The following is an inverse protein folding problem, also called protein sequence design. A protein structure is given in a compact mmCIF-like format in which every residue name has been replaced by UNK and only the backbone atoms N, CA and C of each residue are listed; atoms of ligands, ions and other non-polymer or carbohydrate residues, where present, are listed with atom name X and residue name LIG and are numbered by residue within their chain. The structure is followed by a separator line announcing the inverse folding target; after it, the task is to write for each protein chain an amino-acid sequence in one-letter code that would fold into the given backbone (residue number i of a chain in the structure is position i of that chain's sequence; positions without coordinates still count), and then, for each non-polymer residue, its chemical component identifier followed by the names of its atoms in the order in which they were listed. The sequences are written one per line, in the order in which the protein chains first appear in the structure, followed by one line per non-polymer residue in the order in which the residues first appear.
data_IF_034178472372
#
_entry.id   IF_034178472372
#
_cell.length_a   1.000
_cell.length_b   1.000
_cell.length_c   1.000
_cell.angle_alpha   90.00
_cell.angle_beta   90.00
_cell.angle_gamma   90.00
#
_symmetry.space_group_name_H-M   'P 1'
#
loop_
_entity.id
_entity.type
_entity.pdbx_description
1 polymer ?
#
# COMPACT_ATOMS: atom_id res chain seq x y z
N UNK A 1 7.71 18.03 0.82
CA UNK A 1 6.36 18.07 0.21
C UNK A 1 5.16 18.25 0.72
N UNK A 2 4.26 19.18 0.90
CA UNK A 2 3.26 19.25 1.96
C UNK A 2 2.15 19.81 1.41
N UNK A 3 0.89 18.56 1.62
CA UNK A 3 -0.48 18.89 1.51
C UNK A 3 -0.99 19.99 2.13
N UNK A 4 -2.00 20.73 2.16
CA UNK A 4 -2.97 21.27 2.43
C UNK A 4 -4.05 20.55 2.74
N UNK A 5 -4.35 20.31 3.83
CA UNK A 5 -6.07 19.77 3.96
C UNK A 5 -7.65 20.97 4.01
N UNK A 6 -6.49 22.04 4.22
CA UNK A 6 -8.09 23.04 4.26
C UNK A 6 -8.19 23.20 2.82
N UNK A 7 -7.39 23.95 2.22
CA UNK A 7 -7.61 24.22 0.31
C UNK A 7 -7.01 23.11 -0.64
N UNK A 8 -6.48 22.03 -0.41
CA UNK A 8 -5.94 21.06 -1.18
C UNK A 8 -4.38 21.53 -2.12
N UNK A 9 -4.23 22.37 -1.72
CA UNK A 9 -2.73 22.70 -2.35
C UNK A 9 -1.81 21.71 -2.27
N UNK A 10 -0.67 21.59 -3.10
CA UNK A 10 0.52 20.84 -2.87
C UNK A 10 1.27 21.82 -2.87
N UNK A 11 2.77 21.82 -1.83
CA UNK A 11 3.01 23.25 -1.60
C UNK A 11 4.79 22.32 -1.49
N UNK A 12 5.73 23.16 -1.57
CA UNK A 12 7.51 22.56 -1.56
C UNK A 12 7.43 23.51 -0.47
N UNK A 13 8.25 23.33 0.60
CA UNK A 13 8.56 23.98 1.86
C UNK A 13 9.46 24.03 2.23
N UNK A 14 10.68 24.69 2.62
CA UNK A 14 11.97 24.91 3.35
C UNK A 14 11.48 24.32 4.51
N UNK A 15 11.79 23.88 5.08
CA UNK A 15 11.67 23.59 7.08
C UNK A 15 13.09 23.02 7.37
N UNK A 16 13.14 23.30 8.59
CA UNK A 16 14.53 23.06 9.54
C UNK A 16 14.38 21.48 9.15
N UNK A 17 16.00 21.30 9.51
CA UNK A 17 16.01 19.06 9.31
C UNK A 17 15.83 18.87 10.50
N UNK A 18 15.30 17.36 10.55
CA UNK A 18 14.34 17.05 11.91
C UNK A 18 16.09 16.59 12.71
N UNK A 19 16.08 16.88 13.83
CA UNK A 19 16.97 16.58 14.98
C UNK A 19 16.77 14.65 14.91
N UNK A 20 17.90 14.23 15.34
CA UNK A 20 17.84 12.66 15.58
C UNK A 20 17.25 12.45 16.84
N UNK A 21 16.50 11.40 17.03
CA UNK A 21 16.05 10.78 17.94
C UNK A 21 16.67 9.30 18.62
N UNK A 22 16.33 8.99 20.06
CA UNK A 22 16.42 7.81 20.26
C UNK A 22 15.72 6.80 19.36
N UNK A 23 16.38 5.15 18.97
CA UNK A 23 15.16 4.21 18.07
C UNK A 23 15.04 4.94 16.34
N UNK A 24 15.92 5.71 16.28
CA UNK A 24 15.46 6.28 14.96
C UNK A 24 16.97 6.26 13.93
N UNK A 25 16.57 6.71 12.92
CA UNK A 25 17.28 7.07 11.49
C UNK A 25 17.04 8.48 11.17
N UNK A 26 18.18 9.30 10.85
CA UNK A 26 18.50 10.28 10.18
C UNK A 26 18.37 10.04 8.58
N UNK A 27 17.62 10.29 7.59
CA UNK A 27 18.27 9.22 6.16
C UNK A 27 18.46 10.74 5.10
N UNK A 28 19.16 11.13 4.65
CA UNK A 28 19.56 11.73 3.46
C UNK A 28 18.56 11.04 1.84
N UNK A 29 17.71 11.64 1.70
CA UNK A 29 16.72 11.21 0.68
C UNK A 29 17.69 10.99 -0.51
N UNK A 30 17.78 9.70 -1.23
CA UNK A 30 17.88 10.05 -3.19
C UNK A 30 17.48 9.99 -3.74
N UNK A 31 15.85 9.08 -3.63
CA UNK A 31 14.58 9.13 -3.93
C UNK A 31 13.90 9.09 -3.33
N UNK A 32 12.45 9.35 -3.66
CA UNK A 32 11.10 9.17 -3.11
C UNK A 32 10.10 8.38 -4.30
N UNK A 33 9.53 7.28 -3.91
CA UNK A 33 8.44 7.21 -4.98
C UNK A 33 6.83 7.80 -5.00
N UNK A 34 6.59 8.31 -5.98
CA UNK A 34 5.22 9.10 -5.88
C UNK A 34 3.80 7.89 -5.98
N UNK A 35 3.05 7.55 -4.91
CA UNK A 35 1.78 6.36 -5.23
C UNK A 35 1.14 6.94 -5.25
N UNK A 36 0.69 7.44 -6.97
CA UNK A 36 -0.31 8.06 -7.24
C UNK A 36 -2.28 7.61 -6.77
N UNK A 37 -2.18 6.50 -6.13
CA UNK A 37 -3.20 5.76 -6.13
C UNK A 37 -4.10 6.56 -4.60
N UNK A 38 -2.52 6.81 -3.47
CA UNK A 38 -2.96 7.18 -2.20
C UNK A 38 -3.14 8.44 -1.85
N UNK A 39 -1.45 8.90 -2.69
CA UNK A 39 -1.19 10.58 -2.26
C UNK A 39 -2.98 11.01 -3.85
N UNK A 40 -3.20 10.85 -4.27
CA UNK A 40 -4.58 11.29 -5.43
C UNK A 40 -5.57 11.21 -4.27
N UNK A 41 -5.96 10.67 -3.16
CA UNK A 41 -6.57 10.15 -2.90
C UNK A 41 -6.22 11.64 -1.68
N UNK A 42 -5.47 11.75 -0.77
CA UNK A 42 -5.08 13.21 0.25
C UNK A 42 -5.55 14.38 -0.65
N UNK A 43 -4.32 14.36 -1.85
CA UNK A 43 -5.14 15.50 -2.84
C UNK A 43 -6.77 16.05 -2.80
N UNK A 44 -7.85 14.82 -3.04
CA UNK A 44 -8.79 14.87 -3.37
C UNK A 44 -9.62 15.54 -1.80
N UNK A 45 -9.41 14.60 -0.76
CA UNK A 45 -10.12 15.23 0.32
C UNK A 45 -8.83 16.68 0.68
N UNK A 46 -8.34 16.81 0.80
CA UNK A 46 -7.79 18.35 0.85
C UNK A 46 -8.78 19.35 -0.01
N UNK A 47 -9.33 18.64 -1.18
CA UNK A 47 -9.69 19.93 -2.25
C UNK A 47 -11.50 19.73 -1.79
N UNK A 48 -11.85 18.56 -1.24
CA UNK A 48 -13.62 18.34 -0.79
C UNK A 48 -13.64 19.54 0.34
N UNK A 49 -15.08 20.02 0.18
CA UNK A 49 -15.65 21.08 1.24
C UNK A 49 -15.60 19.99 2.41
N UNK A 50 -16.33 21.07 3.81
CA UNK A 50 -16.14 20.32 5.24
C UNK A 50 -16.99 19.08 5.25
N UNK A 51 -18.30 19.39 4.57
CA UNK A 51 -19.63 18.47 4.46
C UNK A 51 -19.16 17.28 4.22
N UNK A 52 -17.61 17.13 2.99
CA UNK A 52 -18.09 15.72 1.94
C UNK A 52 -16.59 15.36 2.95
N UNK A 53 -16.13 16.52 3.88
CA UNK A 53 -14.40 15.77 4.71
C UNK A 53 -15.32 15.32 5.30
N UNK A 54 -16.28 15.71 6.41
CA UNK A 54 -17.07 14.79 7.31
C UNK A 54 -17.70 13.67 6.99
N UNK A 55 -17.99 13.58 5.63
CA UNK A 55 -18.93 12.49 5.40
C UNK A 55 -17.89 11.08 5.28
N UNK A 56 -16.63 11.52 4.29
CA UNK A 56 -15.73 10.76 4.24
C UNK A 56 -15.17 10.61 5.60
N UNK A 57 -15.36 10.89 6.86
CA UNK A 57 -14.40 10.24 7.73
C UNK A 57 -15.70 10.39 9.33
N UNK A 58 -16.50 9.73 9.54
CA UNK A 58 -17.63 9.21 10.25
C UNK A 58 -17.27 9.16 11.48
N UNK A 59 -15.86 8.91 11.82
CA UNK A 59 -15.49 8.16 13.26
C UNK A 59 -14.76 9.50 13.55
N UNK A 60 -14.24 10.58 13.16
CA UNK A 60 -13.83 11.71 13.69
C UNK A 60 -14.88 12.47 13.41
N UNK A 61 -15.70 12.43 13.39
CA UNK A 61 -17.33 13.84 12.90
C UNK A 61 -17.77 12.84 14.67
N UNK A 62 -17.53 11.77 15.03
CA UNK A 62 -18.15 11.88 16.44
C UNK A 62 -17.29 12.26 17.62
N UNK A 63 -16.08 12.15 17.05
CA UNK A 63 -15.05 12.19 18.09
C UNK A 63 -14.60 14.16 18.25
N UNK A 64 -15.24 14.79 17.07
CA UNK A 64 -15.62 15.87 17.10
C UNK A 64 -16.86 16.41 18.01
N UNK A 65 -17.86 15.41 17.91
CA UNK A 65 -19.08 15.64 18.54
C UNK A 65 -18.86 15.59 19.82
N UNK A 66 -18.47 14.12 20.46
CA UNK A 66 -18.39 14.48 22.14
C UNK A 66 -17.12 15.77 22.42
N UNK A 67 -16.38 16.23 21.60
CA UNK A 67 -15.05 17.12 21.85
C UNK A 67 -16.09 18.88 22.03
N UNK A 68 -17.34 19.00 21.30
CA UNK A 68 -18.26 19.65 21.63
C UNK A 68 -18.52 20.01 22.95
N UNK A 69 -19.11 18.16 23.03
CA UNK A 69 -19.85 18.51 24.12
C UNK A 69 -19.14 18.91 25.83
N UNK A 70 -17.78 18.41 25.68
CA UNK A 70 -16.59 18.48 26.90
C UNK A 70 -16.17 19.88 26.78
N UNK A 71 -15.66 20.11 25.61
CA UNK A 71 -14.69 22.04 25.27
C UNK A 71 -15.87 23.21 24.75
N UNK A 72 -17.17 22.34 24.06
CA UNK A 72 -17.80 23.78 23.61
C UNK A 72 -17.78 23.94 22.47
N UNK A 73 -18.45 24.03 21.42
CA UNK A 73 -18.53 24.11 19.87
C UNK A 73 -17.39 25.15 18.92
N UNK A 74 -17.15 26.36 20.05
CA UNK A 74 -16.05 27.78 19.39
C UNK A 74 -14.82 26.25 19.54
N UNK A 75 -14.38 26.26 20.93
CA UNK A 75 -12.52 25.89 21.00
C UNK A 75 -13.26 24.64 20.50
N UNK A 76 -13.95 23.63 20.06
CA UNK A 76 -13.50 22.73 19.16
C UNK A 76 -13.74 22.99 17.37
N UNK A 77 -14.47 24.01 16.69
CA UNK A 77 -14.54 24.36 15.83
C UNK A 77 -12.77 24.91 15.14
N UNK A 78 -11.96 25.78 16.62
CA UNK A 78 -10.85 26.53 16.56
C UNK A 78 -10.05 24.96 16.42
N UNK A 79 -10.04 24.01 17.17
CA UNK A 79 -8.76 22.73 16.82
C UNK A 79 -8.89 22.02 15.89
N UNK A 80 -10.66 21.65 15.73
CA UNK A 80 -10.71 21.34 14.00
C UNK A 80 -10.13 21.83 12.66
N UNK A 81 -10.19 22.78 12.93
CA UNK A 81 -9.36 24.56 12.02
C UNK A 81 -7.83 24.24 11.97
N UNK A 82 -7.48 24.61 13.15
CA UNK A 82 -5.88 24.24 13.31
C UNK A 82 -5.49 23.09 13.08
N UNK A 83 -6.06 22.26 12.63
CA UNK A 83 -5.72 20.44 12.56
C UNK A 83 -5.74 20.71 11.04
N UNK A 84 -6.68 21.30 10.20
CA UNK A 84 -6.93 20.73 9.02
C UNK A 84 -6.17 22.78 8.22
N UNK A 85 -5.60 23.17 9.04
CA UNK A 85 -4.77 24.28 8.34
C UNK A 85 -3.12 23.43 9.09
N UNK A 86 -2.82 22.20 9.67
CA UNK A 86 -1.54 22.08 9.32
C UNK A 86 -1.01 21.38 8.35
N UNK A 87 -0.16 21.70 7.72
CA UNK A 87 0.27 20.75 6.30
C UNK A 87 0.78 19.54 6.45
N UNK A 88 0.07 18.42 5.65
CA UNK A 88 0.55 16.82 5.67
C UNK A 88 1.85 17.12 5.19
N UNK A 89 2.85 16.35 5.43
CA UNK A 89 3.82 16.08 4.63
C UNK A 89 3.02 14.66 4.00
N UNK A 90 3.98 14.74 2.47
CA UNK A 90 3.12 13.57 1.37
C UNK A 90 4.52 12.93 1.40
N UNK A 91 4.05 11.65 0.76
CA UNK A 91 4.90 10.25 0.49
C UNK A 91 4.94 9.20 1.87
N UNK A 92 5.57 8.32 1.27
CA UNK A 92 5.90 6.59 2.65
C UNK A 92 6.70 5.74 1.64
N UNK A 93 7.63 6.07 0.97
CA UNK A 93 8.28 5.28 0.08
C UNK A 93 9.59 6.13 0.16
N UNK A 94 10.85 6.33 0.45
CA UNK A 94 12.02 6.68 0.55
C UNK A 94 13.07 5.64 0.56
N UNK A 95 13.94 6.24 0.03
CA UNK A 95 15.43 5.53 0.26
C UNK A 95 16.62 6.62 0.17
N UNK A 96 17.57 6.41 0.87
CA UNK A 96 18.65 7.06 0.94
C UNK A 96 19.63 6.65 1.71
N UNK A 97 20.29 7.67 1.89
CA UNK A 97 21.82 7.33 3.03
C UNK A 97 21.34 7.59 4.41
N UNK A 98 22.26 6.73 5.35
CA UNK A 98 21.67 7.18 6.72
C UNK A 98 23.20 8.16 7.33
N UNK A 99 22.79 9.29 7.38
CA UNK A 99 23.67 10.18 7.85
C UNK A 99 23.93 10.55 9.51
N UNK A 100 22.93 10.26 10.09
CA UNK A 100 22.96 9.87 11.78
C UNK A 100 21.94 9.23 12.41
N UNK A 101 22.24 8.20 13.48
CA UNK A 101 22.09 7.26 13.85
C UNK A 101 21.99 7.31 15.70
N UNK A 102 20.39 7.14 15.66
CA UNK A 102 20.05 7.70 17.44
C UNK A 102 20.33 6.32 18.28
N UNK A 103 20.51 6.91 19.65
CA UNK A 103 20.93 5.70 20.70
C UNK A 103 19.32 4.70 20.43
N UNK A 104 20.13 3.54 20.41
CA UNK A 104 19.54 2.42 20.40
C UNK A 104 19.18 1.52 19.48
N UNK A 105 20.14 1.99 18.13
CA UNK A 105 19.93 1.59 16.93
C UNK A 105 21.64 0.93 16.69
N UNK A 106 21.28 -0.52 17.02
CA UNK A 106 22.49 -1.16 16.40
C UNK A 106 22.98 -1.98 15.16
N UNK A 107 22.08 -1.67 14.54
CA UNK A 107 21.79 -2.58 12.95
C UNK A 107 22.02 -1.95 11.72
N UNK A 108 22.31 -0.79 12.19
CA UNK A 108 22.76 0.23 11.31
C UNK A 108 23.77 1.32 11.38
N UNK A 109 24.36 1.59 10.29
CA UNK A 109 25.49 2.86 10.82
C UNK A 109 25.50 3.56 9.43
N UNK A 110 26.10 5.18 9.72
CA UNK A 110 26.43 6.17 9.19
C UNK A 110 26.74 5.61 7.50
N UNK A 111 26.56 6.23 6.65
CA UNK A 111 26.97 5.94 5.04
C UNK A 111 26.38 4.40 4.69
N UNK A 112 25.18 3.72 5.31
CA UNK A 112 24.18 2.84 5.13
C UNK A 112 23.05 3.63 4.41
N UNK A 113 22.88 2.50 2.96
CA UNK A 113 21.90 3.26 2.02
C UNK A 113 20.70 2.01 2.69
N UNK A 114 19.32 2.36 2.95
CA UNK A 114 18.33 2.21 3.67
C UNK A 114 16.86 2.35 2.77
N UNK A 115 15.77 1.58 2.66
CA UNK A 115 14.65 2.18 2.47
C UNK A 115 13.86 2.32 3.49
N UNK A 116 13.03 3.57 3.35
CA UNK A 116 12.16 3.77 4.84
C UNK A 116 10.83 3.97 4.13
N UNK A 117 9.83 4.19 5.28
CA UNK A 117 8.54 4.59 4.82
C UNK A 117 8.33 6.41 5.46
N UNK A 118 9.74 6.95 4.77
CA UNK A 118 9.57 8.36 5.17
C UNK A 118 9.07 9.31 3.82
N UNK A 119 8.33 10.24 3.73
CA UNK A 119 7.67 11.58 3.27
C UNK A 119 8.65 11.47 1.69
N UNK A 120 8.45 12.45 1.15
CA UNK A 120 9.08 13.33 0.25
C UNK A 120 9.57 14.53 1.04
N UNK A 121 11.27 14.27 1.26
CA UNK A 121 11.62 15.02 1.90
C UNK A 121 13.22 15.33 1.76
N UNK A 122 13.99 16.22 1.49
CA UNK A 122 15.45 15.99 1.25
C UNK A 122 16.17 15.10 2.85
N UNK A 123 15.67 14.96 3.94
CA UNK A 123 15.98 14.74 5.20
C UNK A 123 14.83 14.19 5.67
N UNK A 124 14.98 12.85 6.04
CA UNK A 124 13.61 12.20 6.75
C UNK A 124 14.35 11.61 7.88
N UNK A 125 13.61 11.57 9.02
CA UNK A 125 13.85 10.56 10.13
C UNK A 125 12.46 10.07 10.33
N UNK A 126 13.32 8.66 10.74
CA UNK A 126 12.62 7.59 9.90
C UNK A 126 12.87 6.35 11.45
N UNK A 127 12.08 5.42 12.29
CA UNK A 127 12.22 4.83 13.35
C UNK A 127 12.89 3.54 12.34
N UNK A 128 13.47 2.78 13.28
CA UNK A 128 14.51 1.89 12.76
C UNK A 128 14.07 0.42 12.34
N UNK A 129 12.72 0.25 12.77
CA UNK A 129 11.41 -0.66 12.48
C UNK A 129 10.66 -0.63 11.04
N UNK A 130 11.00 0.61 10.45
CA UNK A 130 10.35 1.18 9.73
C UNK A 130 11.63 1.44 8.24
N UNK A 131 12.65 0.88 8.65
CA UNK A 131 13.83 0.45 7.81
C UNK A 131 14.36 -0.49 7.67
N UNK A 132 15.15 -0.88 6.17
CA UNK A 132 16.02 -1.75 5.61
C UNK A 132 17.02 -1.83 4.85
N UNK A 133 18.17 -2.71 5.10
CA UNK A 133 19.22 -2.29 4.50
C UNK A 133 19.23 -2.26 2.89
N UNK A 134 19.42 -1.81 2.01
CA UNK A 134 19.53 -1.76 0.66
C UNK A 134 20.65 -3.07 0.50
N UNK A 135 20.71 -4.20 -0.25
CA UNK A 135 21.55 -4.45 -0.91
C UNK A 135 22.46 -3.76 -1.80
N UNK A 136 23.51 -4.06 -1.68
CA UNK A 136 25.15 -3.38 -2.10
C UNK A 136 24.04 -3.77 -3.47
N UNK A 137 24.24 -4.68 -4.61
CA UNK A 137 24.26 -4.55 -5.90
C UNK A 137 22.82 -4.41 -6.27
N UNK A 138 21.57 -3.83 -5.46
CA UNK A 138 20.77 -3.12 -6.04
C UNK A 138 20.42 -1.58 -6.40
N UNK A 139 20.05 -1.42 -7.43
CA UNK A 139 19.64 0.30 -7.42
C UNK A 139 19.12 0.72 -6.78
N UNK A 140 19.00 1.91 -6.29
CA UNK A 140 18.02 2.91 -5.13
C UNK A 140 16.98 2.81 -5.86
N UNK A 141 17.13 3.25 -7.79
CA UNK A 141 15.99 3.27 -7.54
C UNK A 141 14.77 2.24 -8.05
N UNK A 142 15.09 1.29 -7.94
CA UNK A 142 14.40 0.33 -7.93
C UNK A 142 14.05 -0.22 -6.19
N UNK A 143 14.89 -0.08 -5.69
CA UNK A 143 14.59 -0.14 -3.95
C UNK A 143 13.48 0.21 -3.24
N UNK A 144 13.37 1.80 -4.51
CA UNK A 144 12.23 2.46 -3.50
C UNK A 144 11.17 2.05 -3.64
N UNK A 145 10.77 1.32 -4.35
CA UNK A 145 9.49 0.10 -4.40
C UNK A 145 9.29 -0.83 -3.69
N UNK A 146 10.05 -0.63 -2.54
CA UNK A 146 10.09 -1.93 -1.28
C UNK A 146 8.23 -1.77 -0.55
N UNK A 147 8.55 -0.39 -0.13
CA UNK A 147 6.95 -0.04 0.61
C UNK A 147 6.01 -0.42 -0.28
N UNK A 148 5.69 -0.14 -1.37
CA UNK A 148 4.46 -0.16 -2.13
C UNK A 148 4.27 -2.06 -2.34
N UNK A 149 5.42 -2.45 -2.48
CA UNK A 149 5.22 -4.14 -3.00
C UNK A 149 5.28 -4.80 -1.66
N UNK A 150 5.31 -4.30 0.09
CA UNK A 150 5.19 -4.91 1.05
C UNK A 150 3.67 -4.71 1.00
N UNK A 151 3.03 -4.12 0.84
CA UNK A 151 1.94 -4.26 1.22
C UNK A 151 0.92 -4.94 -0.22
N UNK A 152 1.43 -5.58 -1.43
CA UNK A 152 1.01 -6.12 -1.67
C UNK A 152 1.40 -7.74 -1.38
N UNK A 153 2.76 -7.77 -0.75
CA UNK A 153 3.07 -9.26 -0.55
C UNK A 153 2.66 -9.30 1.22
N UNK A 154 2.13 -8.89 1.79
CA UNK A 154 1.02 -8.52 3.36
C UNK A 154 -0.09 -9.22 2.10
N UNK A 155 -0.74 -8.98 1.68
CA UNK A 155 -2.06 -9.18 1.35
C UNK A 155 -1.75 -11.13 0.61
N UNK A 156 -0.61 -11.14 -0.11
CA UNK A 156 -0.19 -12.61 -0.21
C UNK A 156 -0.09 -13.17 0.71
N UNK A 157 0.47 -12.69 1.63
CA UNK A 157 0.73 -13.93 3.02
C UNK A 157 -0.66 -14.26 3.95
N UNK A 158 -1.74 -13.35 3.66
CA UNK A 158 -2.94 -13.40 3.93
C UNK A 158 -3.58 -14.45 2.93
N UNK A 159 -3.77 -14.28 2.24
CA UNK A 159 -4.13 -15.00 0.61
C UNK A 159 -3.17 -16.30 0.92
N UNK A 160 -2.19 -16.81 1.54
CA UNK A 160 -1.65 -18.28 1.78
C UNK A 160 -1.62 -19.32 0.39
N UNK A 161 -1.04 -18.71 -0.64
CA UNK A 161 -1.02 -19.26 -1.86
C UNK A 161 -0.17 -20.43 -2.08
N UNK A 162 -0.69 -21.85 -2.61
CA UNK A 162 0.25 -22.74 -2.72
C UNK A 162 0.46 -22.62 -4.20
N UNK A 163 1.56 -23.48 -4.67
CA UNK A 163 1.74 -23.38 -6.04
C UNK A 163 1.16 -23.70 -7.18
N UNK A 164 0.49 -23.64 -8.27
CA UNK A 164 -0.25 -23.57 -9.25
C UNK A 164 -1.88 -23.22 -9.27
N UNK A 165 -1.66 -22.72 -7.60
CA UNK A 165 -2.87 -21.94 -7.74
C UNK A 165 -3.21 -20.67 -8.79
N UNK A 166 -4.45 -20.51 -9.24
CA UNK A 166 -5.26 -19.72 -10.09
C UNK A 166 -5.27 -18.09 -9.43
N UNK A 167 -4.93 -16.82 -9.35
CA UNK A 167 -5.33 -15.90 -8.73
C UNK A 167 -5.60 -14.86 -9.54
N UNK A 168 -6.71 -14.29 -9.40
CA UNK A 168 -7.36 -12.93 -9.91
C UNK A 168 -6.91 -12.12 -9.37
N UNK A 169 -5.94 -10.80 -10.03
CA UNK A 169 -5.82 -9.41 -9.62
C UNK A 169 -6.63 -8.61 -9.71
N UNK A 170 -8.10 -7.90 -9.39
CA UNK A 170 -8.18 -7.12 -9.72
C UNK A 170 -8.03 -5.54 -9.12
N UNK A 171 -7.65 -4.45 -10.11
CA UNK A 171 -6.65 -3.43 -10.43
C UNK A 171 -5.50 -3.45 -10.18
N UNK A 172 -5.21 -3.32 -11.85
CA UNK A 172 -3.38 -3.38 -12.39
C UNK A 172 -3.15 -2.00 -12.05
N UNK A 173 -3.06 -1.00 -11.12
CA UNK A 173 -2.45 -0.41 -10.86
C UNK A 173 -0.65 -0.76 -10.10
N UNK A 174 -0.02 0.58 -9.56
CA UNK A 174 1.03 0.42 -8.97
C UNK A 174 1.18 -1.13 -7.88
N UNK A 175 -0.37 -1.43 -7.09
CA UNK A 175 0.51 -2.42 -5.94
C UNK A 175 -0.79 -3.74 -6.60
N UNK A 176 -1.14 -3.50 -7.89
CA UNK A 176 -1.54 -4.68 -8.76
C UNK A 176 -0.71 -5.25 -9.19
N UNK A 177 0.00 -4.92 -10.09
CA UNK A 177 1.54 -4.95 -10.75
C UNK A 177 1.87 -6.06 -10.00
N UNK A 178 2.75 -4.97 -8.48
CA UNK A 178 3.63 -5.59 -8.13
C UNK A 178 3.06 -6.85 -7.66
N UNK A 179 2.06 -7.06 -6.42
CA UNK A 179 1.44 -8.61 -5.99
C UNK A 179 1.29 -9.61 -7.09
N UNK A 180 0.80 -9.03 -8.44
CA UNK A 180 0.98 -10.02 -9.29
C UNK A 180 2.34 -10.57 -9.83
N UNK A 181 3.06 -9.82 -9.70
CA UNK A 181 4.24 -10.31 -10.12
C UNK A 181 5.02 -11.12 -9.25
N UNK A 182 4.99 -10.60 -7.82
CA UNK A 182 4.67 -11.67 -6.37
C UNK A 182 4.45 -13.10 -6.63
N UNK A 183 2.88 -13.10 -7.16
CA UNK A 183 2.22 -14.37 -6.67
C UNK A 183 2.56 -15.47 -7.94
N UNK A 184 3.42 -14.77 -9.19
CA UNK A 184 3.63 -15.68 -10.54
C UNK A 184 4.95 -16.18 -10.00
N UNK A 185 6.02 -15.34 -8.86
CA UNK A 185 7.55 -15.46 -8.33
C UNK A 185 7.07 -16.53 -7.31
N UNK A 186 5.59 -16.93 -7.07
CA UNK A 186 5.43 -18.05 -6.25
C UNK A 186 5.34 -19.06 -6.54
N UNK A 187 4.85 -19.32 -7.95
CA UNK A 187 4.63 -20.79 -8.64
C UNK A 187 2.98 -20.33 -8.92
N UNK A 188 1.73 -18.86 -8.55
CA UNK A 188 0.72 -19.03 -9.32
C UNK A 188 0.30 -18.88 -10.63
N UNK A 189 -0.25 -19.07 -11.21
CA UNK A 189 -1.08 -18.61 -12.25
C UNK A 189 -1.62 -16.97 -12.34
N UNK A 190 -1.44 -16.37 -12.80
CA UNK A 190 -2.00 -15.31 -12.57
C UNK A 190 -2.87 -14.44 -13.49
N UNK A 191 -4.66 -14.22 -13.55
CA UNK A 191 -4.70 -13.40 -14.08
C UNK A 191 -4.86 -11.67 -13.63
N UNK A 192 -4.81 -11.08 -14.58
CA UNK A 192 -5.07 -9.78 -14.19
C UNK A 192 -6.46 -9.18 -15.39
N UNK A 193 -7.35 -8.06 -13.97
CA UNK A 193 -8.00 -7.42 -14.73
C UNK A 193 -8.09 -5.74 -14.52
N UNK A 194 -8.23 -5.25 -14.89
CA UNK A 194 -8.41 -3.47 -14.55
C UNK A 194 -8.92 -2.84 -15.83
N UNK A 195 -9.62 -1.52 -15.94
CA UNK A 195 -11.05 -1.13 -16.46
C UNK A 195 -10.09 -0.11 -17.55
N UNK A 196 -8.68 0.09 -17.21
CA UNK A 196 -7.89 0.92 -18.30
C UNK A 196 -7.36 -0.14 -18.90
N UNK A 197 -7.05 0.11 -19.86
CA UNK A 197 -6.55 -0.54 -21.08
C UNK A 197 -4.97 -0.91 -20.93
N UNK A 198 -4.41 0.78 -20.74
CA UNK A 198 -2.71 0.67 -20.35
C UNK A 198 -2.66 -0.08 -19.33
N UNK A 199 -2.80 -0.02 -18.38
CA UNK A 199 -2.58 -1.02 -16.83
C UNK A 199 -2.53 -2.47 -17.64
N UNK A 200 -3.73 -3.03 -18.34
CA UNK A 200 -3.86 -3.83 -18.96
C UNK A 200 -2.63 -4.79 -19.84
N UNK A 201 -2.11 -3.45 -20.82
CA UNK A 201 -1.08 -3.68 -21.31
C UNK A 201 0.26 -4.32 -20.77
N UNK A 202 0.24 -2.72 -20.04
CA UNK A 202 1.87 -3.07 -18.91
C UNK A 202 1.83 -4.58 -18.14
N UNK A 203 0.66 -4.91 -17.85
CA UNK A 203 0.60 -6.08 -16.98
C UNK A 203 0.92 -7.16 -17.95
N UNK A 204 0.59 -7.44 -19.40
CA UNK A 204 0.79 -8.24 -20.06
C UNK A 204 2.04 -8.22 -20.73
N UNK A 205 3.12 -7.32 -20.95
CA UNK A 205 4.79 -6.64 -21.46
C UNK A 205 5.37 -7.68 -20.17
N UNK A 206 4.68 -7.81 -18.76
CA UNK A 206 5.18 -8.48 -17.32
C UNK A 206 4.92 -9.59 -17.41
N UNK A 207 4.48 -10.31 -18.55
CA UNK A 207 3.58 -11.62 -18.60
C UNK A 207 2.43 -11.73 -17.59
N UNK A 208 1.98 -11.11 -17.36
CA UNK A 208 0.44 -11.41 -16.56
C UNK A 208 -0.72 -11.51 -17.42
N UNK A 209 -1.33 -12.61 -17.90
CA UNK A 209 -2.60 -12.53 -18.75
C UNK A 209 -3.77 -11.96 -18.00
N UNK A 210 -4.15 -10.86 -18.82
CA UNK A 210 -5.42 -10.26 -18.91
C UNK A 210 -6.47 -10.32 -19.19
N UNK A 211 -7.70 -9.95 -18.51
CA UNK A 211 -9.23 -9.98 -19.26
C UNK A 211 -9.44 -8.77 -20.12
N UNK A 212 -9.75 -9.43 -21.62
CA UNK A 212 -10.04 -8.78 -22.70
C UNK A 212 -11.00 -7.77 -22.01
N UNK A 213 -10.88 -6.05 -22.49
CA UNK A 213 -11.70 -5.37 -22.26
C UNK A 213 -13.09 -5.21 -22.91
N UNK A 214 -13.12 -5.78 -24.43
CA UNK A 214 -13.76 -6.15 -25.67
C UNK A 214 -14.64 -7.23 -25.40
N UNK A 215 -14.50 -7.74 -24.55
CA UNK A 215 -15.59 -9.04 -23.93
C UNK A 215 -16.75 -8.86 -23.52
N UNK A 216 -17.76 -9.27 -24.62
CA UNK A 216 -19.63 -8.63 -23.96
C UNK A 216 -19.84 -9.60 -22.84
N UNK A 217 -19.52 -10.62 -22.84
CA UNK A 217 -20.03 -11.54 -21.26
C UNK A 217 -19.02 -11.35 -20.15
N UNK A 218 -18.08 -10.04 -20.57
CA UNK A 218 -17.36 -9.49 -18.74
C UNK A 218 -16.41 -10.65 -18.11
N UNK A 219 -16.10 -10.07 -17.35
CA UNK A 219 -14.55 -10.85 -16.76
C UNK A 219 -15.00 -12.48 -15.95
N UNK A 220 -16.29 -12.61 -15.54
CA UNK A 220 -16.23 -13.53 -15.20
C UNK A 220 -16.15 -15.41 -16.22
N UNK A 221 -17.08 -15.30 -17.06
CA UNK A 221 -16.86 -16.27 -18.61
C UNK A 221 -15.64 -16.10 -18.77
N UNK A 222 -14.87 -15.44 -18.96
CA UNK A 222 -13.58 -15.48 -19.56
C UNK A 222 -12.24 -16.02 -18.20
N UNK A 223 -12.81 -15.60 -16.89
CA UNK A 223 -12.03 -16.71 -15.83
C UNK A 223 -12.54 -18.07 -15.87
N UNK A 224 -13.52 -18.31 -15.79
CA UNK A 224 -14.10 -19.57 -15.45
C UNK A 224 -13.47 -20.44 -17.03
N UNK A 225 -13.55 -19.81 -18.06
CA UNK A 225 -12.61 -20.53 -19.18
C UNK A 225 -11.21 -20.89 -19.27
N UNK A 226 -10.46 -20.05 -18.40
CA UNK A 226 -9.26 -19.94 -18.30
C UNK A 226 -9.01 -20.86 -16.65
N UNK A 227 -9.81 -21.45 -16.50
CA UNK A 227 -9.81 -22.80 -15.11
C UNK A 227 -10.90 -24.02 -15.65
N UNK A 228 -11.24 -24.05 -16.92
CA UNK A 228 -11.79 -25.10 -17.20
C UNK A 228 -13.41 -25.16 -16.45
N UNK A 229 -13.70 -23.89 -16.27
CA UNK A 229 -14.99 -23.95 -15.49
C UNK A 229 -14.95 -24.04 -14.00
N UNK A 230 -14.04 -24.21 -13.07
CA UNK A 230 -13.86 -24.85 -11.61
C UNK A 230 -13.77 -22.72 -11.09
N UNK A 231 -13.21 -21.98 -11.61
CA UNK A 231 -13.08 -20.48 -11.15
C UNK A 231 -11.74 -20.55 -10.85
N UNK A 232 -11.67 -19.71 -10.18
CA UNK A 232 -10.12 -19.08 -9.88
C UNK A 232 -9.82 -20.02 -8.26
N UNK A 233 -8.63 -19.85 -7.43
CA UNK A 233 -8.58 -20.56 -6.43
C UNK A 233 -8.57 -19.06 -5.39
N UNK A 234 -8.81 -17.78 -5.81
CA UNK A 234 -9.30 -16.71 -4.98
C UNK A 234 -8.77 -15.61 -5.88
N UNK A 235 -8.99 -14.32 -5.46
CA UNK A 235 -8.61 -13.38 -5.75
C UNK A 235 -8.45 -12.13 -4.89
N UNK A 236 -7.19 -11.43 -5.14
CA UNK A 236 -6.51 -10.32 -4.36
C UNK A 236 -7.46 -9.32 -5.13
N UNK A 237 -8.06 -7.88 -4.44
CA UNK A 237 -8.28 -6.51 -4.88
C UNK A 237 -7.38 -5.95 -4.43
N UNK A 238 -7.10 -5.05 -5.45
CA UNK A 238 -6.09 -3.70 -5.35
C UNK A 238 -6.99 -2.35 -5.74
N UNK A 239 -7.52 -2.50 -6.19
CA UNK A 239 -8.71 -1.31 -6.72
C UNK A 239 -8.82 -0.54 -6.13
N UNK A 240 -8.84 0.74 -6.29
CA UNK A 240 -9.58 1.75 -5.31
C UNK A 240 -10.66 2.76 -5.73
N UNK A 241 -11.68 2.35 -5.53
CA UNK A 241 -13.03 2.95 -6.17
C UNK A 241 -14.40 2.70 -5.30
N UNK A 242 -15.39 4.27 -5.56
CA UNK A 242 -16.73 4.00 -4.98
C UNK A 242 -17.89 2.90 -5.22
N UNK A 243 -17.02 1.61 -6.10
CA UNK A 243 -18.05 0.67 -6.67
C UNK A 243 -18.31 -0.28 -5.24
N UNK A 244 -19.06 -1.19 -5.44
CA UNK A 244 -18.66 -2.65 -5.08
C UNK A 244 -18.94 -3.46 -6.11
N UNK A 245 -18.07 -3.23 -7.42
CA UNK A 245 -18.12 -4.30 -7.94
C UNK A 245 -17.13 -5.13 -8.49
N UNK A 246 -16.11 -4.61 -7.41
CA UNK A 246 -14.57 -5.56 -7.63
C UNK A 246 -14.67 -6.96 -6.36
N UNK A 247 -15.77 -6.83 -5.65
CA UNK A 247 -15.96 -7.35 -4.42
C UNK A 247 -17.23 -8.40 -5.28
N UNK A 248 -17.71 -7.92 -5.95
CA UNK A 248 -19.53 -8.84 -6.80
C UNK A 248 -18.60 -9.54 -7.97
N UNK A 249 -17.43 -9.26 -8.72
CA UNK A 249 -16.77 -9.81 -9.45
C UNK A 249 -15.95 -11.07 -8.88
N UNK A 250 -14.95 -10.59 -7.70
CA UNK A 250 -14.60 -11.57 -7.05
C UNK A 250 -15.06 -12.88 -6.58
N UNK A 251 -16.47 -12.72 -6.24
CA UNK A 251 -17.19 -13.37 -5.56
C UNK A 251 -17.67 -14.25 -6.33
N UNK A 252 -18.12 -14.14 -7.64
CA UNK A 252 -18.69 -14.76 -8.96
C UNK A 252 -17.12 -15.85 -9.44
N UNK A 253 -16.12 -15.29 -9.66
CA UNK A 253 -14.79 -16.01 -10.50
C UNK A 253 -14.27 -16.86 -9.43
N UNK A 254 -14.48 -16.77 -8.23
CA UNK A 254 -13.74 -17.67 -7.15
C UNK A 254 -14.63 -19.16 -7.32
N UNK A 255 -13.67 -20.10 -6.90
CA UNK A 255 -14.61 -21.63 -7.27
C UNK A 255 -15.20 -21.56 -5.53
N UNK A 256 -15.69 -22.90 -5.30
CA UNK A 256 -15.99 -23.19 -3.96
C UNK A 256 -14.87 -23.03 -3.55
N UNK A 257 -14.77 -22.55 -1.81
CA UNK A 257 -14.05 -22.18 -0.93
C UNK A 257 -12.98 -21.36 -1.16
N UNK A 258 -13.04 -20.47 -2.26
CA UNK A 258 -12.17 -19.74 -2.52
C UNK A 258 -11.94 -18.44 -1.57
N UNK A 259 -10.78 -17.80 -1.67
CA UNK A 259 -10.35 -16.82 -0.87
C UNK A 259 -9.87 -15.40 -1.68
N UNK A 260 -10.56 -13.91 -0.75
CA UNK A 260 -10.79 -13.18 -1.68
C UNK A 260 -10.43 -11.74 -0.02
N UNK A 261 -8.93 -11.71 -0.89
CA UNK A 261 -7.88 -10.33 0.12
C UNK A 261 -8.54 -9.03 -0.73
N UNK A 262 -9.00 -8.06 0.37
CA UNK A 262 -8.73 -6.86 -0.35
C UNK A 262 -7.58 -5.97 0.69
N UNK A 263 -6.60 -5.44 -0.30
CA UNK A 263 -5.89 -4.66 -0.34
C UNK A 263 -6.22 -2.84 -0.34
N UNK A 264 -6.78 -2.87 -1.56
CA UNK A 264 -7.36 -1.39 -2.21
C UNK A 264 -8.50 -1.10 -1.75
N UNK A 265 -9.37 0.25 -1.88
CA UNK A 265 -10.33 0.73 -1.35
C UNK A 265 -11.26 0.55 -1.77
N UNK A 266 -12.72 -0.40 -1.55
CA UNK A 266 -13.91 -0.51 -2.33
C UNK A 266 -14.91 -0.23 -1.69
N UNK A 267 -16.24 -0.49 -1.89
CA UNK A 267 -17.43 -0.72 -1.00
C UNK A 267 -17.63 -2.00 -0.66
N UNK A 268 -17.94 -2.14 0.56
CA UNK A 268 -18.40 -3.26 0.90
C UNK A 268 -19.54 -4.23 1.43
N UNK A 269 -20.31 -3.78 0.16
CA UNK A 269 -21.64 -4.70 0.07
C UNK A 269 -21.92 -5.33 0.02
N UNK A 270 -21.22 -6.87 0.91
CA UNK A 270 -21.11 -8.24 0.38
C UNK A 270 -22.72 -8.63 0.42
N UNK A 271 -22.99 -9.40 -0.29
CA UNK A 271 -24.05 -10.01 -0.48
C UNK A 271 -24.11 -11.54 -0.31
N UNK A 272 -24.62 -11.87 1.12
CA UNK A 272 -24.58 -13.37 1.59
C UNK A 272 -24.78 -14.10 1.11
N UNK A 273 -25.57 -14.20 -0.33
CA UNK A 273 -25.87 -15.43 -0.77
C UNK A 273 -24.86 -15.97 -1.78
N UNK A 274 -24.16 -14.88 -2.53
CA UNK A 274 -22.52 -14.89 -3.28
C UNK A 274 -21.38 -15.62 -2.59
N UNK A 275 -21.71 -15.23 -1.39
CA UNK A 275 -20.41 -16.09 -0.15
C UNK A 275 -21.29 -17.41 0.35
N UNK A 276 -21.67 -17.62 0.42
CA UNK A 276 -22.55 -18.72 1.46
C UNK A 276 -22.74 -19.75 0.48
N UNK A 277 -22.79 -19.59 -0.66
CA UNK A 277 -23.39 -21.09 -1.62
C UNK A 277 -22.02 -21.52 -2.20
N UNK A 278 -20.93 -20.53 -1.77
CA UNK A 278 -19.78 -21.04 -2.11
C UNK A 278 -18.11 -20.82 -0.80
N UNK A 279 -19.48 -20.66 0.10
CA UNK A 279 -18.02 -20.64 1.50
C UNK A 279 -16.96 -20.10 1.57
N UNK A 280 -17.11 -18.90 0.98
CA UNK A 280 -15.66 -17.87 0.49
C UNK A 280 -15.34 -17.01 1.72
N UNK A 281 -13.91 -17.39 2.24
CA UNK A 281 -13.34 -16.38 2.99
C UNK A 281 -13.09 -15.54 2.39
N UNK A 282 -13.32 -14.19 3.04
CA UNK A 282 -12.87 -12.48 3.02
C UNK A 282 -12.26 -12.36 4.05
N UNK A 283 -11.28 -11.37 3.28
CA UNK A 283 -10.55 -10.86 4.60
C UNK A 283 -9.56 -9.62 3.63
N UNK A 284 -9.55 -8.08 4.95
CA UNK A 284 -8.95 -7.20 4.68
C UNK A 284 -7.25 -7.12 4.94
N UNK A 285 -6.31 -6.87 4.24
CA UNK A 285 -5.21 -6.58 4.13
C UNK A 285 -5.10 -5.41 5.02
N UNK A 286 -4.05 -5.36 5.94
CA UNK A 286 -3.54 -3.89 6.48
C UNK A 286 -2.28 -3.22 5.95
N UNK A 287 -2.10 -2.54 5.66
CA UNK A 287 -0.86 -1.93 4.75
C UNK A 287 0.47 -3.15 4.59
N UNK A 288 1.49 -2.98 4.83
CA UNK A 288 2.78 -3.73 5.08
C UNK A 288 3.04 -4.63 5.70
N UNK A 289 2.41 -5.03 7.30
CA UNK A 289 2.11 -6.21 7.59
C UNK A 289 1.91 -5.75 9.39
N UNK A 290 2.25 -6.88 10.24
CA UNK A 290 2.34 -6.77 11.71
C UNK A 290 3.61 -5.93 12.10
N UNK A 291 2.76 -4.86 12.77
CA UNK A 291 3.72 -3.78 13.52
C UNK A 291 2.81 -2.39 12.84
N UNK A 292 2.20 -2.70 12.12
CA UNK A 292 1.13 -1.62 11.84
C UNK A 292 0.34 -0.96 12.69
N UNK A 293 0.49 0.28 13.09
CA UNK A 293 -0.17 0.94 14.09
C UNK A 293 -0.28 0.68 15.50
N UNK A 294 1.18 -0.15 15.89
CA UNK A 294 1.60 -0.40 17.09
C UNK A 294 2.42 0.36 17.26
N UNK A 295 2.46 1.43 18.55
CA UNK A 295 3.69 2.42 18.70
C UNK A 295 4.51 1.66 19.28
N UNK A 296 4.40 0.65 19.96
CA UNK A 296 6.00 -0.16 20.68
C UNK A 296 6.49 -0.36 19.08
N UNK A 297 5.88 -1.14 18.35
CA UNK A 297 6.94 -1.41 17.10
C UNK A 297 7.15 -0.56 16.30
N UNK A 298 6.49 0.79 15.65
CA UNK A 298 6.89 1.67 14.93
C UNK A 298 7.72 2.48 15.85
N UNK A 299 7.69 3.11 17.27
CA UNK A 299 7.80 4.11 17.41
C UNK A 299 8.90 3.99 18.73
N UNK A 300 8.92 2.77 19.30
CA UNK A 300 9.78 2.27 20.39
C UNK A 300 10.93 1.37 19.60
N UNK A 301 10.47 1.27 18.53
CA UNK A 301 11.41 0.21 18.05
C UNK A 301 11.56 -1.47 18.52
N UNK A 302 10.31 -1.60 19.48
CA UNK A 302 10.49 -3.21 19.70
C UNK A 302 9.62 -3.99 19.12
N UNK A 303 10.35 -5.38 18.59
CA UNK A 303 10.56 -6.08 17.45
C UNK A 303 9.41 -7.22 18.37
N UNK A 304 8.64 -8.01 17.93
CA UNK A 304 8.29 -8.96 17.97
C UNK A 304 9.07 -10.21 18.28
N UNK A 305 9.13 -11.12 19.18
CA UNK A 305 9.56 -12.08 18.78
C UNK A 305 9.88 -13.26 17.51
N UNK A 306 10.42 -13.10 16.66
CA UNK A 306 10.45 -13.94 15.39
C UNK A 306 9.49 -15.23 15.16
N UNK A 307 9.98 -16.04 16.51
CA UNK A 307 8.95 -17.37 16.70
C UNK A 307 7.09 -17.00 16.68
N UNK A 308 6.87 -16.11 16.87
CA UNK A 308 5.40 -15.41 17.16
C UNK A 308 5.19 -14.95 15.92
N UNK A 309 5.70 -13.88 15.43
CA UNK A 309 4.97 -12.78 14.49
C UNK A 309 6.56 -13.15 13.36
N UNK A 310 6.34 -13.55 12.43
CA UNK A 310 7.68 -14.40 11.48
C UNK A 310 8.10 -13.09 10.49
N UNK A 311 6.88 -12.16 10.26
CA UNK A 311 6.23 -11.18 8.73
C UNK A 311 6.11 -10.36 9.65
N UNK A 312 7.13 -9.26 9.92
CA UNK A 312 6.48 -7.69 10.28
C UNK A 312 6.65 -7.33 9.20
N UNK A 313 6.44 -5.54 9.34
CA UNK A 313 7.01 -4.54 8.24
C UNK A 313 8.42 -4.55 7.68
N UNK A 314 9.05 -4.50 8.45
CA UNK A 314 10.63 -4.68 8.52
C UNK A 314 11.01 -5.82 7.63
N UNK A 315 10.22 -7.46 7.87
CA UNK A 315 11.16 -7.78 7.63
C UNK A 315 10.32 -8.31 5.64
N UNK A 316 9.04 -7.55 5.96
CA UNK A 316 8.45 -7.92 4.76
C UNK A 316 9.19 -7.19 3.73
N UNK A 317 9.79 -5.73 4.30
CA UNK A 317 10.63 -5.13 3.46
C UNK A 317 11.74 -5.76 2.90
N UNK A 318 12.59 -6.22 3.81
CA UNK A 318 13.71 -7.03 3.46
C UNK A 318 13.29 -8.60 2.59
N UNK A 319 12.65 -8.94 2.96
CA UNK A 319 11.74 -9.78 1.30
C UNK A 319 11.49 -9.31 0.10
N UNK A 320 11.15 -8.09 0.02
CA UNK A 320 10.72 -7.44 -1.37
C UNK A 320 12.12 -6.86 -1.85
N UNK A 321 13.25 -6.73 -0.83
CA UNK A 321 14.14 -5.97 -1.55
C UNK A 321 15.14 -7.27 -1.81
N UNK A 322 15.26 -8.74 -1.04
CA UNK A 322 15.48 -9.72 -1.82
C UNK A 322 15.04 -10.03 -3.13
N UNK A 323 13.45 -9.72 -3.66
CA UNK A 323 13.01 -9.85 -4.47
C UNK A 323 13.63 -9.31 -5.96
N UNK A 324 13.75 -7.53 -5.56
CA UNK A 324 14.39 -7.40 -6.38
C UNK A 324 15.92 -7.49 -6.71
N UNK A 325 16.25 -7.54 -5.57
CA UNK A 325 18.10 -8.38 -5.87
C UNK A 325 17.91 -9.26 -7.19
N UNK A 326 17.13 -10.47 -6.58
CA UNK A 326 17.01 -11.70 -7.60
C UNK A 326 16.26 -11.74 -8.64
N UNK A 327 16.08 -9.88 -9.25
CA UNK A 327 15.02 -9.94 -10.30
C UNK A 327 14.19 -10.74 -10.54
N UNK A 328 13.50 -11.29 -9.28
CA UNK A 328 11.66 -11.60 -8.86
C UNK A 328 10.52 -10.73 -9.46
N UNK A 329 10.92 -9.63 -9.06
CA UNK A 329 10.22 -8.40 -9.00
C UNK A 329 10.84 -7.37 -9.93
N UNK A 330 9.89 -7.08 -11.38
CA UNK A 330 11.07 -6.01 -12.25
C UNK A 330 10.03 -4.74 -12.06
N UNK A 331 10.99 -3.59 -11.87
CA UNK A 331 10.13 -2.44 -11.80
C UNK A 331 10.57 -1.25 -12.48
N UNK A 332 11.42 -1.47 -13.58
CA UNK A 332 11.98 -0.88 -14.43
C UNK A 332 10.74 0.13 -15.50
N UNK A 333 9.85 -1.13 -16.00
CA UNK A 333 8.61 -0.33 -16.67
C UNK A 333 7.62 0.23 -15.98
N UNK A 334 7.58 0.15 -14.76
CA UNK A 334 6.67 0.93 -13.61
C UNK A 334 7.39 2.66 -13.33
N UNK A 335 8.18 2.96 -13.95
CA UNK A 335 8.79 3.88 -13.39
C UNK A 335 8.24 5.30 -14.39
N UNK A 336 7.44 6.09 -14.84
CA UNK A 336 6.95 6.51 -15.76
C UNK A 336 7.52 8.11 -15.84
N UNK A 337 8.05 8.21 -14.52
CA UNK A 337 8.67 9.66 -15.06
C UNK A 337 9.32 10.20 -13.41
N UNK A 338 10.37 11.00 -13.77
CA UNK A 338 11.47 11.40 -12.78
C UNK A 338 11.30 12.74 -13.20
N UNK A 339 11.05 13.57 -11.43
CA UNK A 339 11.41 15.20 -11.04
C UNK A 339 12.10 15.00 -10.59
N UNK A 340 13.02 16.04 -10.49
CA UNK A 340 14.35 16.63 -9.49
C UNK A 340 13.11 17.60 -8.58
N UNK A 341 13.37 17.68 -7.34
CA UNK A 341 12.89 18.60 -6.64
C UNK A 341 14.00 19.64 -5.86
#
# INVERSE_FOLDING_TARGET
IFQSLENGETLISEIPSPSIKSGHLLIKSSFSLISSGTERTLIKFGKSNLIEKAKGQPERVKDVLEKIKTDGPITTYQAVKNKLEQPMPLGYCNVGEVIEVGEGVDEFNIGDKVVSNGPHAEMVLVPKNLCALVPEDLNEIEAVFTVPASIGLQGIRLFKPTFGETVLVIGLGLIGILTAQLLKSQGCRVLGFDIDQKKCNLAEELGIKTVPLDLREGPENWCLEMTNNIGVDGVIITASTDSNEPITIASKVCRKRGRIILIGVTKLNIKRELFYEKEISFQVSCSYGPGRYDTSYEEDGIDYPIGFVRWTEKRNFEAILYSLKTKQLNVEKLISNKFDI
#
